data_IF_627253317848
#
_entry.id   IF_627253317848
#
_cell.length_a   1.000
_cell.length_b   1.000
_cell.length_c   1.000
_cell.angle_alpha   90.00
_cell.angle_beta   90.00
_cell.angle_gamma   90.00
#
_symmetry.space_group_name_H-M   'P 1'
#
loop_
_entity.id
_entity.type
_entity.pdbx_description
1 polymer ?
#
# COMPACT_ATOMS: atom_id res chain seq x y z
N UNK A 1 2.48 12.89 3.26
CA UNK A 1 3.85 13.25 2.24
C UNK A 1 4.92 13.77 3.15
N UNK A 2 6.22 13.18 2.93
CA UNK A 2 6.91 13.80 3.14
C UNK A 2 7.16 15.15 2.85
N UNK A 3 7.62 16.16 3.53
CA UNK A 3 7.90 17.24 3.00
C UNK A 3 8.91 17.41 1.88
N UNK A 4 8.41 18.31 0.94
CA UNK A 4 9.06 18.69 -0.30
C UNK A 4 10.39 18.92 -0.09
N UNK A 5 10.62 19.82 1.07
CA UNK A 5 12.13 20.33 1.59
C UNK A 5 13.11 19.64 1.97
N UNK A 6 13.05 18.41 2.26
CA UNK A 6 13.67 17.10 2.28
C UNK A 6 14.01 16.44 0.77
N UNK A 7 13.58 16.73 -0.37
CA UNK A 7 13.59 15.52 -1.45
C UNK A 7 14.92 16.28 -2.25
N UNK A 8 16.10 16.15 -2.16
CA UNK A 8 16.60 16.29 -3.15
C UNK A 8 16.42 16.44 -4.84
N UNK A 9 16.34 17.37 -5.67
CA UNK A 9 15.35 17.76 -6.79
C UNK A 9 16.27 16.69 -8.24
N UNK A 10 16.76 15.84 -7.77
CA UNK A 10 17.88 15.25 -9.13
C UNK A 10 16.90 13.36 -8.63
N UNK A 11 16.57 13.46 -9.92
CA UNK A 11 15.69 11.88 -10.40
C UNK A 11 16.95 11.09 -10.63
N UNK A 12 16.98 9.81 -9.37
CA UNK A 12 17.62 8.62 -9.69
C UNK A 12 17.52 7.50 -10.40
N UNK A 13 18.66 7.07 -11.03
CA UNK A 13 18.31 5.62 -11.40
C UNK A 13 18.43 4.52 -10.89
N UNK A 14 18.69 3.29 -11.06
CA UNK A 14 18.90 1.87 -10.41
C UNK A 14 20.76 2.02 -10.28
N UNK A 15 21.13 2.98 -10.87
CA UNK A 15 22.77 3.14 -11.13
C UNK A 15 23.38 3.97 -10.41
N UNK A 16 22.27 5.07 -9.90
CA UNK A 16 22.73 5.88 -9.42
C UNK A 16 23.11 5.68 -7.52
N UNK A 17 24.34 6.54 -7.37
CA UNK A 17 25.39 6.06 -5.93
C UNK A 17 24.56 7.05 -5.06
N UNK A 18 24.58 6.35 -3.44
CA UNK A 18 24.44 7.48 -2.55
C UNK A 18 25.38 6.65 -1.65
N UNK A 19 25.72 7.22 -0.32
CA UNK A 19 25.75 6.58 0.79
C UNK A 19 24.86 6.67 2.28
N UNK A 20 25.09 5.28 2.46
CA UNK A 20 23.88 5.60 3.64
C UNK A 20 23.84 4.40 4.53
N UNK A 21 24.09 4.36 5.85
CA UNK A 21 24.01 3.31 6.89
C UNK A 21 23.08 4.06 8.07
N UNK A 22 22.20 2.76 8.67
CA UNK A 22 21.06 2.75 9.83
C UNK A 22 21.49 1.52 10.75
N UNK A 23 22.19 1.80 11.79
CA UNK A 23 22.20 0.62 12.42
C UNK A 23 22.09 1.00 14.14
N UNK A 24 21.51 0.04 15.31
CA UNK A 24 21.76 0.20 16.69
C UNK A 24 23.37 0.88 16.64
N UNK A 25 23.47 1.91 17.75
CA UNK A 25 24.02 2.68 18.14
C UNK A 25 24.85 3.91 17.53
N UNK A 26 24.18 4.10 16.19
CA UNK A 26 24.52 5.64 15.76
C UNK A 26 23.75 6.62 16.35
N UNK A 27 23.66 8.13 16.04
CA UNK A 27 23.08 8.85 17.19
C UNK A 27 21.79 9.68 16.85
N UNK A 28 21.44 8.97 15.77
CA UNK A 28 19.97 9.21 15.31
C UNK A 28 19.04 8.15 15.08
N UNK A 29 19.81 6.91 15.78
CA UNK A 29 18.88 5.69 15.72
C UNK A 29 17.19 5.89 16.28
N UNK A 30 16.31 5.60 15.48
CA UNK A 30 15.02 4.88 15.63
C UNK A 30 14.49 6.25 15.41
N UNK A 31 15.29 7.64 15.08
CA UNK A 31 14.29 9.04 15.04
C UNK A 31 13.41 9.06 14.19
N UNK A 32 13.74 8.40 13.21
CA UNK A 32 13.18 8.84 12.11
C UNK A 32 11.35 8.21 11.98
N UNK A 33 11.43 7.00 13.03
CA UNK A 33 10.53 6.59 13.35
C UNK A 33 9.22 7.02 14.01
N UNK A 34 8.91 8.63 13.66
CA UNK A 34 8.18 9.53 14.76
C UNK A 34 8.12 10.66 13.87
N UNK A 35 8.43 11.01 12.78
CA UNK A 35 8.85 11.70 12.11
C UNK A 35 8.25 11.78 10.32
N UNK A 36 7.75 10.69 10.50
CA UNK A 36 7.16 10.43 8.85
C UNK A 36 5.75 10.13 8.99
N UNK A 37 4.87 9.90 7.71
CA UNK A 37 3.83 9.65 7.61
C UNK A 37 4.23 7.90 6.64
N UNK A 38 3.24 6.95 7.25
CA UNK A 38 4.11 5.99 6.93
C UNK A 38 2.09 4.81 5.95
N UNK A 39 2.34 5.16 4.24
CA UNK A 39 1.40 4.60 3.98
C UNK A 39 1.47 3.15 4.18
N UNK A 40 0.44 2.22 4.29
CA UNK A 40 0.38 0.81 4.40
C UNK A 40 -0.02 0.69 2.83
N UNK A 41 0.48 -0.50 2.21
CA UNK A 41 -0.16 -0.78 0.76
C UNK A 41 -1.29 -2.31 1.44
N UNK A 42 -1.81 -2.71 0.65
CA UNK A 42 -2.97 -4.18 0.78
C UNK A 42 -1.47 -5.09 1.20
N UNK A 43 -0.76 -5.55 0.87
CA UNK A 43 0.16 -6.09 1.00
C UNK A 43 0.95 -6.06 2.33
N UNK A 44 1.27 -5.24 3.03
CA UNK A 44 1.52 -4.55 4.34
C UNK A 44 0.87 -4.95 5.45
N UNK A 45 -0.38 -4.54 5.22
CA UNK A 45 -1.85 -5.33 5.89
C UNK A 45 -1.63 -6.67 6.47
N UNK A 46 -1.83 -7.67 5.17
CA UNK A 46 -1.42 -9.46 4.95
C UNK A 46 0.06 -9.47 5.75
N UNK A 47 0.89 -8.78 5.77
CA UNK A 47 2.18 -9.21 6.16
C UNK A 47 1.97 -8.59 7.74
N UNK A 48 1.32 -7.62 7.93
CA UNK A 48 1.28 -7.12 9.55
C UNK A 48 0.72 -8.36 10.23
N UNK A 49 -0.60 -8.49 9.73
CA UNK A 49 -1.26 -9.97 10.51
C UNK A 49 -0.87 -11.08 10.66
N UNK A 50 -0.09 -11.70 9.73
CA UNK A 50 0.54 -12.66 9.90
C UNK A 50 2.16 -12.70 10.51
N UNK A 51 2.64 -11.46 10.96
CA UNK A 51 3.39 -10.99 11.94
C UNK A 51 2.97 -11.10 13.06
N UNK A 52 1.65 -10.38 13.67
CA UNK A 52 1.57 -9.98 14.71
C UNK A 52 0.61 -10.80 15.47
N UNK A 53 -0.19 -12.01 14.29
CA UNK A 53 -1.17 -13.08 14.69
C UNK A 53 -2.00 -12.48 14.60
N UNK A 54 -2.94 -11.59 14.55
CA UNK A 54 -4.62 -10.76 14.90
C UNK A 54 -4.85 -10.65 13.46
N UNK A 55 -5.91 -10.46 13.44
CA UNK A 55 -6.83 -9.47 12.21
C UNK A 55 -6.53 -8.89 11.45
N UNK A 56 -6.94 -8.32 10.40
CA UNK A 56 -6.90 -7.52 9.86
C UNK A 56 -7.61 -5.95 10.03
N UNK A 57 -8.56 -6.33 10.97
CA UNK A 57 -9.93 -5.91 11.55
C UNK A 57 -9.00 -4.86 12.81
N UNK A 58 -8.38 -5.67 13.60
CA UNK A 58 -7.75 -5.82 14.88
C UNK A 58 -6.90 -4.80 13.91
N UNK A 59 -5.63 -5.01 13.62
CA UNK A 59 -4.55 -4.06 12.73
C UNK A 59 -5.29 -2.39 12.57
N UNK A 60 -6.62 -2.81 12.09
CA UNK A 60 -6.69 -1.60 11.14
C UNK A 60 -6.97 -0.68 12.30
N UNK A 61 -8.16 -0.82 13.50
CA UNK A 61 -8.50 -0.53 14.24
C UNK A 61 -7.26 0.16 15.34
N UNK A 62 -6.13 -0.55 15.94
CA UNK A 62 -5.71 -0.37 17.05
C UNK A 62 -4.28 0.35 15.97
N UNK A 63 -3.75 0.26 15.10
CA UNK A 63 -2.43 0.46 14.26
C UNK A 63 -2.83 1.41 13.38
N UNK A 64 -3.94 2.00 13.01
CA UNK A 64 -3.39 2.64 11.68
C UNK A 64 -4.76 3.96 11.92
N UNK A 65 -4.54 5.03 10.39
CA UNK A 65 -5.79 6.12 10.25
C UNK A 65 -5.82 5.99 8.96
N UNK A 66 -6.93 6.02 8.57
CA UNK A 66 -7.53 6.64 7.31
C UNK A 66 -7.40 7.85 6.81
N UNK A 67 -6.92 8.61 5.73
CA UNK A 67 -7.74 9.31 4.85
C UNK A 67 -8.21 9.38 3.75
N UNK A 68 -8.81 9.99 3.13
CA UNK A 68 -9.45 10.69 1.53
C UNK A 68 -8.00 11.04 0.74
N UNK A 69 -7.51 10.59 -0.06
CA UNK A 69 -6.67 11.46 -1.26
C UNK A 69 -7.28 12.24 -1.54
N UNK A 70 -6.88 13.48 -1.65
CA UNK A 70 -7.23 14.45 -2.55
C UNK A 70 -7.29 14.60 -4.24
N UNK A 71 -6.28 13.27 -4.40
CA UNK A 71 -6.31 13.52 -6.26
C UNK A 71 -7.01 12.32 -6.89
N UNK A 72 -7.40 11.14 -5.85
CA UNK A 72 -8.15 9.78 -6.62
C UNK A 72 -9.47 10.05 -5.55
N UNK A 73 -9.65 10.36 -4.73
CA UNK A 73 -10.94 10.32 -3.83
C UNK A 73 -10.76 8.78 -3.33
N UNK A 74 -9.74 8.26 -3.34
CA UNK A 74 -10.22 6.68 -2.89
C UNK A 74 -9.16 7.10 -1.29
N UNK A 75 -9.37 5.67 -0.40
CA UNK A 75 -8.73 5.75 0.93
C UNK A 75 -7.54 5.28 0.59
N UNK A 76 -6.58 5.86 1.64
CA UNK A 76 -5.76 5.12 2.35
C UNK A 76 -5.55 5.22 3.90
N UNK A 77 -4.57 4.39 3.97
CA UNK A 77 -4.37 3.95 4.89
C UNK A 77 -3.02 4.00 5.51
N UNK A 78 -2.69 4.66 6.74
CA UNK A 78 -1.49 5.07 7.24
C UNK A 78 -1.32 4.60 8.65
N UNK A 79 0.24 4.23 9.32
CA UNK A 79 0.11 3.79 10.52
C UNK A 79 -0.33 5.04 11.06
N UNK A 80 -0.31 5.23 12.60
CA UNK A 80 -1.39 5.75 13.49
C UNK A 80 0.16 6.20 14.05
N UNK A 81 0.53 7.01 14.43
CA UNK A 81 1.73 7.77 15.14
C UNK A 81 0.44 8.72 15.81
N UNK A 82 0.87 8.14 17.25
CA UNK A 82 -0.11 8.43 18.41
C UNK A 82 0.33 9.15 19.30
N UNK A 83 0.27 10.59 19.82
CA UNK A 83 0.50 11.76 20.60
C UNK A 83 1.01 11.15 22.11
N UNK A 84 0.44 10.11 22.52
CA UNK A 84 0.45 9.06 23.74
C UNK A 84 1.57 8.45 23.67
N UNK A 85 2.32 8.45 21.72
CA UNK A 85 3.10 7.54 22.07
C UNK A 85 4.38 8.83 21.47
N UNK A 86 4.12 9.93 22.11
CA UNK A 86 4.75 10.80 21.35
C UNK A 86 5.33 11.23 19.94
N UNK A 87 4.28 10.70 19.18
CA UNK A 87 3.66 10.63 18.01
C UNK A 87 4.92 9.78 16.95
N UNK A 88 5.74 8.21 18.06
CA UNK A 88 6.70 7.62 17.52
C UNK A 88 5.45 6.23 16.68
N UNK A 89 6.26 5.46 16.02
CA UNK A 89 5.78 4.33 15.42
C UNK A 89 5.11 3.46 16.44
N UNK A 90 4.33 2.83 16.47
CA UNK A 90 3.75 1.65 17.27
C UNK A 90 4.86 0.34 17.74
N UNK A 91 5.60 0.22 16.47
CA UNK A 91 6.31 -0.53 16.52
C UNK A 91 7.70 -0.61 16.52
N UNK A 92 8.24 0.65 17.12
CA UNK A 92 9.77 1.31 17.57
C UNK A 92 9.74 1.40 18.55
N UNK A 93 10.74 0.66 19.49
CA UNK A 93 11.70 0.35 20.80
C UNK A 93 12.65 1.55 20.82
N UNK A 94 13.31 1.65 21.61
CA UNK A 94 14.82 1.74 21.88
C UNK A 94 15.89 0.67 21.62
N UNK A 95 15.36 -0.19 21.00
CA UNK A 95 16.32 -1.17 20.58
C UNK A 95 16.11 -1.27 18.84
N UNK A 96 15.09 -0.85 18.63
CA UNK A 96 14.53 -0.90 17.24
C UNK A 96 13.02 -1.15 17.09
N UNK A 97 12.73 -1.52 15.44
CA UNK A 97 11.36 -1.61 14.96
C UNK A 97 11.31 -2.85 15.09
N UNK A 98 10.74 -3.55 15.78
CA UNK A 98 9.52 -5.09 16.33
C UNK A 98 9.30 -5.72 15.28
N UNK A 99 9.13 -5.19 14.23
CA UNK A 99 8.48 -5.92 12.74
C UNK A 99 9.90 -5.55 11.97
N UNK A 100 10.54 -5.45 12.41
CA UNK A 100 11.65 -4.83 11.04
C UNK A 100 11.72 -5.88 9.71
N UNK A 101 11.74 -7.15 10.00
CA UNK A 101 12.01 -7.95 9.25
C UNK A 101 10.50 -7.90 8.04
N UNK A 102 9.68 -7.36 8.35
CA UNK A 102 7.95 -7.07 7.69
C UNK A 102 7.42 -5.74 7.92
N UNK A 103 8.34 -4.72 8.08
CA UNK A 103 8.11 -3.33 7.98
C UNK A 103 7.60 -3.06 6.29
N UNK A 104 6.59 -2.07 6.39
CA UNK A 104 6.00 -1.43 5.47
C UNK A 104 7.11 -1.42 4.04
N UNK A 105 6.81 -1.36 2.74
CA UNK A 105 7.12 -1.21 1.88
C UNK A 105 7.76 0.06 1.75
N UNK A 106 7.35 1.35 2.24
CA UNK A 106 7.24 2.66 2.01
C UNK A 106 9.36 3.00 3.23
N UNK A 107 8.93 2.07 4.33
CA UNK A 107 9.77 2.06 5.45
C UNK A 107 11.18 1.28 4.79
N UNK A 108 11.41 0.32 4.06
CA UNK A 108 12.21 -0.50 3.30
C UNK A 108 13.27 0.14 2.02
N UNK A 109 11.97 1.25 1.58
CA UNK A 109 12.44 2.83 0.98
C UNK A 109 13.16 3.40 1.30
N UNK A 110 13.10 4.07 2.42
CA UNK A 110 14.21 5.28 2.93
C UNK A 110 15.34 4.51 3.08
N UNK A 111 16.43 5.32 2.66
CA UNK A 111 16.18 6.97 2.70
C UNK A 111 16.09 6.86 1.69
N UNK A 112 15.54 6.09 0.36
CA UNK A 112 15.21 6.36 -1.16
C UNK A 112 14.07 6.41 -1.40
N UNK A 113 13.25 7.74 -1.90
CA UNK A 113 12.14 7.27 -2.64
C UNK A 113 11.53 6.67 -3.78
N UNK A 114 10.42 6.31 -3.63
CA UNK A 114 10.30 5.65 -4.87
C UNK A 114 8.94 6.31 -5.26
N UNK A 115 8.93 6.79 -6.67
CA UNK A 115 7.38 7.73 -7.22
C UNK A 115 7.07 7.03 -8.86
N UNK A 116 5.81 7.04 -8.87
CA UNK A 116 5.41 6.64 -9.87
C UNK A 116 4.52 7.53 -10.42
N UNK A 117 4.94 8.00 -11.85
CA UNK A 117 4.39 8.80 -12.75
C UNK A 117 3.75 8.28 -13.89
N UNK A 118 2.26 8.41 -13.74
CA UNK A 118 1.67 8.08 -15.10
C UNK A 118 1.55 9.50 -16.05
N UNK A 119 2.25 8.90 -17.16
CA UNK A 119 2.65 9.78 -18.29
C UNK A 119 1.48 10.06 -19.76
N UNK A 120 0.82 8.70 -19.70
CA UNK A 120 -0.23 8.86 -20.52
C UNK A 120 -1.40 7.72 -20.11
N UNK A 121 -2.37 7.81 -20.60
CA UNK A 121 -3.74 7.17 -20.24
C UNK A 121 -3.26 5.46 -20.50
N UNK A 122 -3.66 4.99 -19.48
CA UNK A 122 -3.08 3.22 -19.36
C UNK A 122 -2.00 3.03 -18.66
N UNK A 123 -1.91 1.41 -18.56
CA UNK A 123 -0.59 1.27 -17.41
C UNK A 123 0.59 0.96 -18.26
N UNK A 124 1.02 1.29 -19.60
CA UNK A 124 2.41 1.38 -20.47
C UNK A 124 2.78 3.02 -20.20
N UNK A 125 1.95 3.81 -19.46
CA UNK A 125 2.47 5.24 -19.07
C UNK A 125 2.94 5.40 -17.93
N UNK A 126 3.46 4.32 -16.95
CA UNK A 126 3.45 4.01 -15.77
C UNK A 126 5.29 4.37 -15.76
N UNK A 127 6.12 5.05 -15.32
CA UNK A 127 7.47 5.66 -15.12
C UNK A 127 7.45 5.89 -14.03
N UNK A 128 8.40 4.71 -13.12
CA UNK A 128 9.19 4.78 -11.89
C UNK A 128 10.36 5.80 -12.17
N UNK A 129 10.78 6.72 -10.56
CA UNK A 129 11.74 7.11 -10.94
C UNK A 129 11.89 7.01 -9.07
N UNK A 130 13.28 7.23 -9.07
CA UNK A 130 13.14 6.84 -7.60
C UNK A 130 14.33 9.05 -6.71
N UNK A 131 14.37 8.73 -5.34
CA UNK A 131 14.76 9.95 -5.05
C UNK A 131 15.15 9.87 -3.88
N UNK A 132 16.18 11.20 -3.56
CA UNK A 132 17.19 10.57 -2.00
C UNK A 132 16.60 11.45 -1.62
N UNK A 133 16.06 10.77 0.09
CA UNK A 133 15.01 12.08 1.08
C UNK A 133 16.46 12.25 1.85
N UNK A 134 16.99 13.27 2.44
CA UNK A 134 18.13 13.48 3.55
C UNK A 134 17.27 14.69 4.58
N UNK A 135 17.08 13.94 5.54
CA UNK A 135 16.36 15.12 6.53
C UNK A 135 17.98 15.33 7.48
N UNK A 136 17.94 16.49 8.14
CA UNK A 136 19.42 17.28 8.72
C UNK A 136 19.34 16.44 10.03
N UNK A 137 18.68 15.51 10.44
CA UNK A 137 18.87 14.57 11.41
C UNK A 137 19.31 12.98 11.12
N UNK A 138 19.09 13.07 10.33
CA UNK A 138 19.74 11.99 9.70
C UNK A 138 21.32 11.52 9.54
N UNK A 139 21.72 11.17 10.65
CA UNK A 139 23.53 10.65 10.11
C UNK A 139 23.29 9.87 9.83
N UNK A 140 23.02 8.81 9.60
CA UNK A 140 22.89 7.63 7.96
C UNK A 140 23.82 8.26 7.12
N UNK A 141 23.46 9.28 6.80
CA UNK A 141 24.19 10.02 5.60
C UNK A 141 25.52 9.99 5.19
N UNK A 142 26.23 10.18 6.12
CA UNK A 142 27.39 10.69 6.82
C UNK A 142 28.68 9.25 6.60
N UNK A 143 27.61 7.94 6.55
CA UNK A 143 28.53 6.62 6.55
C UNK A 143 29.18 6.59 5.70
N UNK A 144 30.09 5.88 5.57
CA UNK A 144 31.21 5.91 4.11
C UNK A 144 30.16 4.52 3.56
N UNK A 145 29.33 3.49 3.97
CA UNK A 145 28.74 2.94 3.28
C UNK A 145 28.00 3.26 1.99
N UNK A 146 28.66 2.73 1.13
CA UNK A 146 27.91 3.26 -0.47
C UNK A 146 27.06 1.97 -0.90
N UNK A 147 26.26 2.81 -1.88
CA UNK A 147 25.13 1.80 -2.39
C UNK A 147 24.49 2.17 -3.59
N UNK A 148 24.03 1.31 -4.71
CA UNK A 148 23.24 2.01 -5.80
C UNK A 148 22.41 1.62 -5.77
N UNK A 149 21.37 2.32 -6.13
CA UNK A 149 19.87 2.04 -5.80
C UNK A 149 19.20 0.92 -6.39
N UNK A 150 19.88 -0.38 -7.30
CA UNK A 150 19.77 -1.53 -7.50
C UNK A 150 20.08 -2.50 -6.42
N UNK A 151 21.43 -2.13 -5.62
CA UNK A 151 21.89 -2.60 -4.58
C UNK A 151 20.82 -2.55 -3.49
N UNK A 152 20.64 -1.59 -3.27
CA UNK A 152 19.52 -1.03 -2.26
C UNK A 152 18.42 -1.87 -1.90
N UNK A 153 18.00 -1.83 -2.98
CA UNK A 153 16.53 -2.74 -3.05
C UNK A 153 16.30 -4.22 -3.27
N UNK A 154 18.25 -4.76 -3.80
CA UNK A 154 18.10 -6.17 -3.20
C UNK A 154 18.48 -6.35 -1.60
N UNK A 155 18.86 -5.63 -0.96
CA UNK A 155 18.82 -5.69 0.84
C UNK A 155 17.75 -4.96 1.01
N UNK A 156 16.91 -3.79 1.11
CA UNK A 156 16.06 -3.73 1.82
C UNK A 156 14.96 -4.81 1.33
N UNK A 157 14.45 -5.64 0.46
CA UNK A 157 13.63 -6.17 -0.39
C UNK A 157 12.63 -5.67 -0.72
N UNK A 158 12.34 -4.48 -1.33
CA UNK A 158 10.85 -3.76 -1.51
C UNK A 158 10.03 -4.96 -3.06
N UNK A 159 11.15 -5.05 -3.73
CA UNK A 159 10.08 -5.58 -5.39
C UNK A 159 8.86 -6.94 -4.85
N UNK A 160 9.07 -7.61 -4.27
CA UNK A 160 7.77 -8.62 -3.71
C UNK A 160 6.63 -7.53 -3.24
N UNK A 161 7.25 -6.61 -2.32
CA UNK A 161 5.84 -5.30 -1.95
C UNK A 161 5.56 -4.62 -3.34
N UNK A 162 6.26 -4.42 -4.16
CA UNK A 162 6.10 -3.77 -5.34
C UNK A 162 5.18 -4.52 -6.22
N UNK A 163 5.55 -5.55 -6.52
CA UNK A 163 5.16 -6.47 -7.42
C UNK A 163 3.64 -7.16 -7.30
N UNK A 164 3.40 -7.36 -5.74
CA UNK A 164 2.13 -7.91 -4.89
C UNK A 164 0.92 -6.27 -4.60
N UNK A 165 2.04 -5.21 -5.23
CA UNK A 165 0.66 -3.91 -4.85
C UNK A 165 0.88 -3.27 -6.78
N UNK A 166 1.12 -3.82 -7.75
CA UNK A 166 1.39 -3.55 -8.96
C UNK A 166 0.26 -2.48 -9.15
N UNK A 167 -0.76 -3.49 -9.23
CA UNK A 167 -2.36 -2.95 -9.44
C UNK A 167 -3.19 -2.06 -8.40
N UNK A 168 -2.48 -2.20 -7.30
CA UNK A 168 -3.53 -1.23 -6.24
C UNK A 168 -2.93 0.02 -6.53
N UNK A 169 -1.54 0.15 -6.87
CA UNK A 169 -0.69 1.49 -7.40
C UNK A 169 -1.30 2.39 -8.30
N UNK A 170 -1.70 1.25 -9.62
CA UNK A 170 -2.04 1.34 -10.82
C UNK A 170 -3.57 1.99 -10.42
N UNK A 171 -4.55 1.78 -9.38
CA UNK A 171 -5.63 2.70 -8.92
C UNK A 171 -6.01 3.66 -8.54
N UNK A 172 -4.77 3.67 -7.62
CA UNK A 172 -4.22 4.88 -6.54
C UNK A 172 -3.71 5.96 -7.45
N UNK A 173 -3.32 5.85 -8.59
CA UNK A 173 -2.82 6.56 -9.94
C UNK A 173 -3.92 7.89 -10.64
N UNK A 174 -5.25 7.17 -10.83
CA UNK A 174 -6.02 7.85 -11.07
C UNK A 174 -6.36 9.03 -11.08
N UNK A 175 -5.92 10.13 -11.87
CA UNK A 175 -6.26 11.49 -11.51
C UNK A 175 -6.89 12.12 -12.37
N UNK A 176 -7.78 11.65 -13.09
CA UNK A 176 -8.85 12.51 -14.03
C UNK A 176 -10.11 12.76 -12.93
N UNK A 177 -10.48 14.57 -13.51
CA UNK A 177 -11.71 14.50 -12.69
C UNK A 177 -12.86 13.47 -12.54
N UNK A 178 -12.77 13.19 -13.85
CA UNK A 178 -14.34 12.14 -13.60
C UNK A 178 -14.53 11.28 -12.67
N UNK A 179 -12.95 10.59 -12.99
CA UNK A 179 -12.78 8.70 -11.93
C UNK A 179 -13.21 9.54 -10.45
N UNK A 180 -12.45 10.80 -10.01
CA UNK A 180 -12.49 11.53 -8.66
C UNK A 180 -14.38 11.85 -8.50
N UNK A 181 -14.72 12.12 -9.36
CA UNK A 181 -16.64 12.71 -8.93
C UNK A 181 -17.09 11.03 -8.93
N UNK A 182 -16.48 10.54 -9.58
CA UNK A 182 -17.16 9.15 -9.59
C UNK A 182 -17.44 8.04 -8.51
N UNK A 183 -16.04 8.88 -7.77
CA UNK A 183 -16.12 8.00 -6.20
C UNK A 183 -16.86 8.52 -5.48
N UNK A 184 -17.83 7.47 -5.03
CA UNK A 184 -19.14 7.98 -3.85
C UNK A 184 -18.49 7.23 -3.09
N UNK A 185 -19.01 7.52 -1.15
CA UNK A 185 -18.86 6.96 -0.20
C UNK A 185 -18.82 5.69 0.00
N UNK A 186 -20.02 4.74 -0.92
CA UNK A 186 -19.98 3.49 -1.17
C UNK A 186 -18.68 2.74 -1.44
N UNK A 187 -18.25 3.15 -2.90
CA UNK A 187 -17.35 3.48 -3.58
C UNK A 187 -16.11 3.10 -2.78
N UNK A 188 -15.77 3.97 -1.89
CA UNK A 188 -14.92 4.52 -0.70
C UNK A 188 -14.40 3.42 0.17
N UNK A 189 -16.04 3.03 0.95
CA UNK A 189 -15.97 1.77 1.89
C UNK A 189 -15.82 0.53 1.46
N UNK A 190 -16.41 0.29 0.34
CA UNK A 190 -15.58 -1.06 -0.41
C UNK A 190 -14.21 -1.42 -1.17
N UNK A 191 -13.59 -0.35 -1.32
CA UNK A 191 -12.33 0.15 -2.12
C UNK A 191 -11.78 -0.21 -0.56
N UNK A 192 -12.04 0.34 0.69
CA UNK A 192 -11.56 0.21 1.52
C UNK A 192 -11.43 -1.03 2.37
N UNK A 193 -12.19 -1.54 2.49
CA UNK A 193 -12.86 -3.12 2.92
C UNK A 193 -12.15 -4.31 2.47
N UNK A 194 -11.82 -3.83 0.54
CA UNK A 194 -11.42 -4.38 -0.14
C UNK A 194 -9.98 -5.06 -0.22
N UNK A 195 -9.25 -3.65 0.13
CA UNK A 195 -7.80 -3.37 -0.01
C UNK A 195 -7.11 -3.72 1.34
N UNK A 196 -7.91 -3.05 2.30
CA UNK A 196 -7.06 -3.41 3.59
C UNK A 196 -7.57 -4.10 5.08
N UNK A 197 -9.03 -4.55 4.43
CA UNK A 197 -9.57 -5.68 5.80
C UNK A 197 -9.39 -6.77 5.00
N UNK A 198 -9.04 -7.90 4.58
CA UNK A 198 -8.90 -9.01 4.16
C UNK A 198 -9.89 -10.29 4.77
N UNK A 199 -10.00 -9.89 6.22
CA UNK A 199 -10.69 -10.81 6.73
C UNK A 199 -12.54 -10.66 6.87
N UNK A 200 -12.49 -9.08 7.08
CA UNK A 200 -14.24 -8.77 6.54
C UNK A 200 -14.52 -9.08 4.86
N UNK A 201 -13.48 -8.37 4.36
CA UNK A 201 -13.75 -8.58 2.35
C UNK A 201 -14.21 -10.18 2.62
N UNK A 202 -13.29 -11.51 3.29
CA UNK A 202 -13.29 -12.55 2.55
C UNK A 202 -14.29 -13.01 3.16
N UNK A 203 -15.44 -12.77 4.04
CA UNK A 203 -16.61 -12.93 4.94
C UNK A 203 -17.66 -12.19 3.79
N UNK A 204 -17.09 -10.92 3.31
CA UNK A 204 -17.96 -10.80 2.73
C UNK A 204 -18.52 -11.20 1.50
N UNK A 205 -17.03 -11.52 0.48
CA UNK A 205 -17.55 -12.33 -0.80
C UNK A 205 -18.27 -13.75 -0.52
N UNK A 206 -17.44 -14.46 0.54
CA UNK A 206 -18.18 -16.05 1.04
C UNK A 206 -19.85 -16.11 1.70
N UNK A 207 -19.97 -15.63 2.30
CA UNK A 207 -20.94 -15.20 3.47
C UNK A 207 -22.32 -14.34 3.14
N UNK A 208 -21.91 -13.20 2.06
CA UNK A 208 -23.15 -12.84 1.20
C UNK A 208 -23.84 -13.14 -0.17
N UNK A 209 -24.47 -12.21 -0.67
CA UNK A 209 -24.71 -12.33 -2.12
C UNK A 209 -24.01 -12.47 -2.59
N UNK A 210 -22.59 -11.88 -2.88
CA UNK A 210 -21.06 -11.70 -3.50
C UNK A 210 -21.49 -12.94 -4.55
N UNK A 211 -21.56 -14.78 -4.37
CA UNK A 211 -21.49 -15.24 -5.37
C UNK A 211 -22.61 -15.99 -5.55
N UNK A 212 -23.91 -15.16 -5.58
CA UNK A 212 -24.80 -14.99 -6.39
C UNK A 212 -24.84 -14.25 -6.88
N UNK A 213 -24.05 -13.29 -7.17
CA UNK A 213 -23.94 -12.37 -8.10
C UNK A 213 -23.08 -12.38 -9.08
N UNK A 214 -22.06 -12.43 -8.72
CA UNK A 214 -20.95 -12.74 -9.54
C UNK A 214 -20.25 -14.32 -9.71
N UNK A 215 -20.04 -14.59 -11.42
CA UNK A 215 -19.95 -15.62 -11.85
C UNK A 215 -18.09 -16.15 -11.29
N UNK A 216 -17.92 -16.63 -10.17
CA UNK A 216 -16.67 -16.88 -9.76
C UNK A 216 -16.58 -18.38 -9.77
N UNK A 217 -15.49 -18.91 -10.12
CA UNK A 217 -15.40 -20.37 -10.60
C UNK A 217 -14.66 -20.99 -9.48
N UNK A 218 -14.79 -22.25 -9.14
CA UNK A 218 -14.65 -23.17 -7.90
C UNK A 218 -13.37 -23.16 -7.38
N UNK A 219 -12.57 -23.05 -8.13
CA UNK A 219 -11.09 -23.30 -7.66
C UNK A 219 -10.96 -21.40 -7.16
N UNK A 220 -11.28 -20.51 -7.66
CA UNK A 220 -11.13 -19.30 -6.76
C UNK A 220 -11.57 -19.26 -5.61
N UNK A 221 -12.73 -19.36 -5.41
CA UNK A 221 -13.80 -19.80 -4.35
C UNK A 221 -12.87 -20.52 -3.17
N UNK A 222 -12.27 -21.91 -3.89
CA UNK A 222 -11.57 -22.44 -2.66
C UNK A 222 -10.49 -22.32 -2.17
N UNK A 223 -9.84 -21.40 -2.93
CA UNK A 223 -8.28 -20.53 -3.18
C UNK A 223 -8.66 -19.16 -2.19
N UNK A 224 -9.45 -18.33 -2.30
CA UNK A 224 -9.39 -17.35 -1.72
C UNK A 224 -10.25 -17.79 0.11
N UNK A 225 -10.70 -18.62 -0.34
CA UNK A 225 -11.12 -18.96 1.06
C UNK A 225 -9.96 -19.09 2.41
N UNK A 226 -8.59 -19.91 1.79
CA UNK A 226 -7.72 -19.93 2.85
C UNK A 226 -6.23 -19.38 2.13
N UNK A 227 -6.23 -18.44 1.56
CA UNK A 227 -4.94 -17.77 0.75
C UNK A 227 -4.81 -16.04 0.98
N UNK A 228 -4.94 -15.50 1.99
CA UNK A 228 -4.94 -14.09 2.11
C UNK A 228 -4.33 -13.25 0.61
N UNK A 229 -3.58 -13.87 0.10
CA UNK A 229 -2.87 -13.51 -1.19
C UNK A 229 -3.84 -13.45 -2.46
N UNK A 230 -4.20 -14.48 -2.77
CA UNK A 230 -5.47 -15.09 -3.45
C UNK A 230 -6.63 -14.41 -3.32
N UNK A 231 -6.58 -13.77 -2.26
CA UNK A 231 -7.87 -12.88 -1.88
C UNK A 231 -7.32 -11.67 -2.76
N UNK A 232 -6.44 -11.07 -2.08
CA UNK A 232 -6.14 -9.46 -2.58
C UNK A 232 -6.22 -9.73 -3.84
N UNK A 233 -6.04 -10.59 -4.86
CA UNK A 233 -5.37 -10.65 -5.85
C UNK A 233 -7.22 -10.36 -6.58
N UNK A 234 -7.49 -11.63 -5.91
CA UNK A 234 -9.02 -11.59 -6.44
C UNK A 234 -9.67 -9.87 -6.18
N UNK A 235 -9.47 -9.43 -5.09
CA UNK A 235 -10.20 -8.09 -3.91
C UNK A 235 -9.45 -6.90 -5.33
N UNK A 236 -8.46 -6.85 -6.22
CA UNK A 236 -8.14 -5.99 -7.13
C UNK A 236 -8.64 -6.70 -8.33
N UNK A 237 -9.23 -7.79 -8.97
CA UNK A 237 -10.01 -7.37 -9.99
C UNK A 237 -11.71 -7.22 -9.83
N UNK A 238 -12.23 -7.61 -8.56
CA UNK A 238 -13.32 -6.72 -8.11
C UNK A 238 -13.55 -5.21 -8.05
N UNK A 239 -12.45 -4.94 -7.36
CA UNK A 239 -11.90 -3.22 -7.66
C UNK A 239 -11.82 -2.60 -8.97
N UNK A 240 -11.06 -3.40 -9.58
CA UNK A 240 -11.10 -2.59 -11.20
C UNK A 240 -12.24 -2.91 -11.87
N UNK A 241 -13.61 -3.71 -11.41
CA UNK A 241 -14.45 -3.87 -11.92
C UNK A 241 -15.72 -2.17 -11.45
N UNK A 242 -15.47 -2.47 -9.62
CA UNK A 242 -16.00 -1.46 -8.84
C UNK A 242 -15.94 -0.36 -9.58
N UNK A 243 -14.71 -0.04 -9.98
CA UNK A 243 -14.60 1.40 -10.39
C UNK A 243 -14.23 1.48 -11.72
N UNK A 244 -15.03 0.54 -12.66
CA UNK A 244 -15.02 1.14 -14.03
C UNK A 244 -13.56 0.75 -15.08
N UNK A 245 -12.63 0.07 -14.34
CA UNK A 245 -11.50 0.23 -15.47
C UNK A 245 -11.54 -0.31 -16.00
N UNK A 246 -12.24 -1.88 -16.09
CA UNK A 246 -12.07 -3.06 -17.14
C UNK A 246 -13.19 -3.55 -16.81
N UNK A 247 -13.54 -4.31 -17.38
CA UNK A 247 -14.96 -5.77 -17.23
C UNK A 247 -14.29 -7.18 -16.50
N UNK A 248 -13.67 -6.75 -15.52
CA UNK A 248 -12.57 -7.97 -14.97
C UNK A 248 -13.32 -8.91 -13.90
N UNK A 249 -14.89 -8.90 -13.67
CA UNK A 249 -15.50 -9.80 -13.40
C UNK A 249 -16.93 -9.55 -14.16
N UNK A 250 -17.57 -10.91 -13.99
CA UNK A 250 -18.80 -11.27 -14.74
C UNK A 250 -19.71 -11.28 -14.25
N UNK A 251 -21.13 -10.99 -14.62
CA UNK A 251 -22.32 -11.57 -13.12
C UNK A 251 -23.09 -12.62 -13.77
N UNK A 252 -23.50 -13.36 -13.38
CA UNK A 252 -24.35 -14.71 -13.48
C UNK A 252 -25.73 -14.33 -14.24
N UNK A 253 -25.90 -15.29 -15.08
CA UNK A 253 -27.07 -15.09 -16.26
C UNK A 253 -28.06 -14.77 -15.60
N UNK A 254 -28.60 -15.31 -14.30
CA UNK A 254 -29.91 -14.90 -14.02
C UNK A 254 -30.15 -13.40 -13.32
N UNK A 255 -28.82 -12.81 -13.13
CA UNK A 255 -28.92 -11.64 -12.63
C UNK A 255 -29.32 -10.15 -13.90
N UNK A 256 -29.08 -10.75 -15.42
CA UNK A 256 -28.49 -10.15 -16.27
C UNK A 256 -30.47 -9.68 -17.15
N UNK A 257 -31.49 -10.72 -16.67
CA UNK A 257 -32.25 -10.65 -17.17
C UNK A 257 -33.49 -9.64 -16.13
N UNK A 258 -32.79 -8.75 -15.23
CA UNK A 258 -34.12 -8.17 -14.55
C UNK A 258 -33.54 -6.64 -15.69
N UNK A 259 -35.16 -6.44 -15.89
CA UNK A 259 -35.12 -5.24 -16.75
C UNK A 259 -35.36 -4.13 -16.41
N UNK A 260 -34.84 -2.87 -16.62
CA UNK A 260 -34.10 -1.70 -15.64
C UNK A 260 -35.60 -1.02 -15.45
N UNK A 261 -35.65 -0.20 -14.02
CA UNK A 261 -36.22 -0.30 -13.26
C UNK A 261 -36.89 0.83 -13.99
N UNK A 262 -38.21 1.06 -14.16
CA UNK A 262 -39.24 2.06 -14.42
C UNK A 262 -38.76 3.54 -14.14
#
# INVERSE_FOLDING_TARGET
MPSMKNVKPVQLSLNSRFRFKCYPGISCFTECCGRIDIPLTPYDIIRLKKRLGISSTEILHLYTRSELDAKSGLPLVFLRMSPENNNKCPFVTSEGCTIYSDRPCACRYYPIGQATLQREEGLGGIQEFYFLIKEPYCKGHEEETEWTVASWRVDQEPDLYDEMNREWKAMMLRRDADARQAIDEKKQKMFYLASYDPDNFRRFVLESRFLKIFDVDPKTVAAIQQDDIALMKFAFQYLKYLLVIEQSMNLKEDVNTAPPAA
#
